data_IF_207591168686
#
_entry.id   IF_207591168686
#
_cell.length_a   1.000
_cell.length_b   1.000
_cell.length_c   1.000
_cell.angle_alpha   90.00
_cell.angle_beta   90.00
_cell.angle_gamma   90.00
#
_symmetry.space_group_name_H-M   'P 1'
#
loop_
_entity.id
_entity.type
_entity.pdbx_description
1 polymer ?
#
# COMPACT_ATOMS: atom_id res chain seq x y z
N UNK A 1 -1.49 21.03 5.40
CA UNK A 1 -2.38 20.01 5.35
C UNK A 1 -3.67 20.77 5.06
N UNK A 2 -4.23 20.49 4.14
CA UNK A 2 -5.65 20.74 4.00
C UNK A 2 -6.36 19.96 4.87
N UNK A 3 -7.92 20.40 5.18
CA UNK A 3 -8.94 19.07 5.76
C UNK A 3 -9.62 18.80 5.00
N UNK A 4 -9.22 17.42 4.34
CA UNK A 4 -9.77 16.72 3.64
C UNK A 4 -11.07 15.71 4.39
N UNK A 5 -12.15 15.24 3.51
CA UNK A 5 -13.26 14.66 4.69
C UNK A 5 -12.89 13.21 3.68
N UNK A 6 -13.50 12.25 4.14
CA UNK A 6 -12.95 10.74 4.09
C UNK A 6 -13.23 10.15 2.28
N UNK A 7 -14.62 11.04 1.43
CA UNK A 7 -14.56 10.27 0.60
C UNK A 7 -13.71 11.46 -0.67
N UNK A 8 -13.04 12.52 -0.09
CA UNK A 8 -11.79 13.01 -0.96
C UNK A 8 -10.76 12.66 -0.63
N UNK A 9 -10.46 11.96 0.41
CA UNK A 9 -9.18 11.35 0.54
C UNK A 9 -9.18 10.18 -0.54
N UNK A 10 -10.20 9.62 -0.88
CA UNK A 10 -10.24 8.05 -1.47
C UNK A 10 -9.99 9.02 -2.81
N UNK A 11 -11.07 9.73 -3.33
CA UNK A 11 -11.14 10.52 -4.61
C UNK A 11 -9.64 11.14 -5.35
N UNK A 12 -8.81 11.66 -4.15
CA UNK A 12 -7.58 12.05 -4.46
C UNK A 12 -6.61 10.87 -4.68
N UNK A 13 -6.83 10.34 -3.72
CA UNK A 13 -5.79 8.76 -4.08
C UNK A 13 -5.81 8.21 -5.34
N UNK A 14 -7.62 8.20 -5.78
CA UNK A 14 -7.72 7.23 -6.68
C UNK A 14 -6.91 8.30 -8.18
N UNK A 15 -7.85 9.36 -8.35
CA UNK A 15 -7.29 10.00 -9.18
C UNK A 15 -6.30 10.31 -9.52
N UNK A 16 -5.35 10.59 -8.12
CA UNK A 16 -3.82 10.55 -8.64
C UNK A 16 -3.38 9.08 -9.61
N UNK A 17 -3.46 8.00 -9.19
CA UNK A 17 -3.20 7.13 -9.41
C UNK A 17 -3.74 6.73 -11.20
N UNK A 18 -5.11 6.91 -11.26
CA UNK A 18 -5.52 7.13 -12.53
C UNK A 18 -4.66 7.89 -13.46
N UNK A 19 -4.31 9.50 -13.21
CA UNK A 19 -3.08 10.25 -14.08
C UNK A 19 -1.99 9.52 -13.93
N UNK A 20 -1.68 8.51 -13.25
CA UNK A 20 -0.26 7.85 -13.29
C UNK A 20 -0.35 6.32 -14.55
N UNK A 21 -1.67 6.35 -15.22
CA UNK A 21 -2.04 5.01 -16.00
C UNK A 21 -3.02 3.46 -15.42
N UNK A 22 -3.12 4.19 -14.07
CA UNK A 22 -4.14 2.51 -13.15
C UNK A 22 -5.72 2.92 -13.56
N UNK A 23 -5.53 1.48 -13.73
CA UNK A 23 -7.37 1.47 -13.37
C UNK A 23 -7.76 1.33 -12.73
N UNK A 24 -8.94 2.28 -12.42
CA UNK A 24 -9.61 2.01 -11.29
C UNK A 24 -10.47 1.14 -11.27
N UNK A 25 -9.99 0.08 -10.23
CA UNK A 25 -10.89 -0.99 -9.47
C UNK A 25 -12.29 -0.81 -8.62
N UNK A 26 -12.78 -1.70 -8.63
CA UNK A 26 -14.02 -1.61 -7.66
C UNK A 26 -13.60 -2.16 -6.30
N UNK A 27 -14.22 -2.41 -4.93
CA UNK A 27 -13.61 -3.00 -3.97
C UNK A 27 -14.20 -4.51 -4.55
N UNK A 28 -13.87 -5.05 -4.10
CA UNK A 28 -14.17 -6.72 -4.26
C UNK A 28 -15.09 -6.97 -2.83
N UNK A 29 -16.09 -7.66 -3.12
CA UNK A 29 -17.02 -8.46 -1.50
C UNK A 29 -15.84 -8.58 -0.62
N UNK A 30 -16.36 -8.53 0.73
CA UNK A 30 -15.70 -8.72 1.85
C UNK A 30 -15.71 -10.54 2.13
N UNK A 31 -16.45 -11.33 1.22
CA UNK A 31 -16.02 -12.38 1.28
C UNK A 31 -15.28 -13.00 0.21
N UNK A 32 -14.69 -14.00 0.43
CA UNK A 32 -13.64 -14.61 -0.32
C UNK A 32 -14.19 -14.92 -1.45
N UNK A 33 -13.81 -15.55 -2.72
CA UNK A 33 -14.40 -15.32 -4.00
C UNK A 33 -12.96 -16.89 -4.34
N UNK A 34 -13.24 -17.93 -4.08
CA UNK A 34 -12.76 -19.00 -4.36
C UNK A 34 -11.01 -19.06 -3.44
N UNK A 35 -11.14 -18.49 -2.37
CA UNK A 35 -9.61 -18.15 -1.58
C UNK A 35 -10.05 -19.02 -0.28
N UNK A 36 -9.90 -20.25 0.33
CA UNK A 36 -10.00 -20.70 1.00
C UNK A 36 -9.21 -20.67 2.37
N UNK A 37 -8.27 -20.08 2.18
CA UNK A 37 -7.09 -19.54 3.18
C UNK A 37 -7.32 -18.12 3.85
N UNK A 38 -8.74 -17.49 3.76
CA UNK A 38 -9.48 -16.26 4.33
C UNK A 38 -10.80 -16.32 4.41
N UNK A 39 -11.24 -16.31 5.94
CA UNK A 39 -12.96 -16.16 6.23
C UNK A 39 -13.24 -15.19 5.83
N UNK A 40 -12.26 -14.06 5.49
CA UNK A 40 -12.88 -12.32 4.91
C UNK A 40 -11.65 -11.76 4.75
N UNK A 41 -11.99 -10.77 3.77
CA UNK A 41 -10.84 -10.12 3.24
C UNK A 41 -10.43 -9.01 4.38
N UNK A 42 -9.06 -8.55 4.23
CA UNK A 42 -8.00 -8.59 5.16
C UNK A 42 -7.27 -7.39 4.88
N UNK A 43 -7.15 -7.34 3.25
CA UNK A 43 -6.08 -6.63 2.34
C UNK A 43 -6.26 -5.83 1.22
N UNK A 44 -6.15 -5.32 0.89
CA UNK A 44 -6.24 -4.89 -0.49
C UNK A 44 -5.55 -5.68 -1.56
N UNK A 45 -4.97 -6.30 -1.60
CA UNK A 45 -4.21 -7.28 -2.20
C UNK A 45 -5.12 -8.48 -2.26
N UNK A 46 -5.58 -9.28 -0.95
CA UNK A 46 -6.21 -10.28 -1.21
C UNK A 46 -7.15 -10.83 -2.13
N UNK A 47 -8.33 -10.33 -2.58
CA UNK A 47 -8.58 -10.12 -4.21
C UNK A 47 -8.24 -10.27 -5.66
N UNK A 48 -6.54 -9.85 -5.27
CA UNK A 48 -5.88 -9.66 -6.67
C UNK A 48 -4.83 -10.50 -6.57
N UNK A 49 -4.50 -11.61 -5.21
CA UNK A 49 -4.27 -12.62 -5.72
C UNK A 49 -3.51 -13.94 -6.96
N UNK A 50 -4.85 -14.06 -7.65
CA UNK A 50 -4.47 -14.44 -8.74
C UNK A 50 -4.26 -13.81 -9.95
N UNK A 51 -4.32 -12.65 -9.97
CA UNK A 51 -3.54 -11.78 -11.00
C UNK A 51 -1.47 -11.63 -10.38
N UNK A 52 -1.46 -11.71 -9.44
CA UNK A 52 -0.13 -12.15 -9.22
C UNK A 52 0.53 -12.80 -9.26
N UNK A 53 -0.58 -14.31 -8.82
CA UNK A 53 -0.07 -15.67 -9.10
C UNK A 53 0.21 -16.10 -11.00
N UNK A 54 -0.16 -15.51 -11.77
CA UNK A 54 -0.72 -15.36 -13.08
C UNK A 54 -1.61 -16.66 -13.24
N UNK A 55 -2.26 -16.53 -12.37
CA UNK A 55 -3.63 -17.81 -12.41
C UNK A 55 -4.76 -16.91 -13.76
N UNK A 56 -4.86 -15.81 -13.44
CA UNK A 56 -5.90 -14.94 -13.93
C UNK A 56 -5.13 -13.63 -14.94
N UNK A 57 -5.99 -12.78 -15.57
CA UNK A 57 -4.72 -12.05 -16.39
C UNK A 57 -5.37 -10.61 -16.06
N UNK A 58 -4.71 -9.56 -15.54
CA UNK A 58 -5.73 -8.52 -14.80
C UNK A 58 -6.19 -7.24 -15.75
N UNK A 59 -7.38 -6.83 -15.43
CA UNK A 59 -7.49 -6.12 -16.60
C UNK A 59 -6.64 -4.90 -17.13
N UNK A 60 -5.58 -4.68 -16.34
CA UNK A 60 -4.48 -3.60 -16.59
C UNK A 60 -3.35 -4.42 -15.84
N UNK A 61 -1.90 -4.01 -16.33
CA UNK A 61 -1.15 -3.78 -15.73
C UNK A 61 -0.79 -3.18 -14.59
N UNK A 62 -1.67 -2.13 -14.59
CA UNK A 62 -1.69 -0.87 -13.38
C UNK A 62 -2.98 -1.26 -13.13
N UNK A 63 -3.16 -0.77 -11.40
CA UNK A 63 -4.95 -0.74 -10.88
C UNK A 63 -4.18 -0.29 -9.73
N UNK A 64 -5.25 0.61 -9.18
CA UNK A 64 -5.98 1.46 -7.95
C UNK A 64 -7.17 0.81 -7.59
N UNK A 65 -6.94 0.61 -6.64
CA UNK A 65 -8.48 0.07 -5.55
C UNK A 65 -8.68 1.04 -4.03
N UNK A 66 -9.64 1.49 -3.95
CA UNK A 66 -10.02 1.48 -2.26
C UNK A 66 -11.12 0.33 -1.84
N UNK A 67 -10.19 -1.20 -1.31
CA UNK A 67 -10.59 -2.18 -0.75
C UNK A 67 -11.02 -2.34 0.56
N UNK A 68 -12.36 -2.53 0.66
CA UNK A 68 -12.81 -2.64 2.31
C UNK A 68 -12.51 -3.90 2.79
N UNK A 69 -11.89 -3.89 3.98
CA UNK A 69 -11.35 -4.65 4.57
C UNK A 69 -11.84 -5.01 6.01
N UNK A 70 -11.42 -6.08 6.63
CA UNK A 70 -11.72 -6.30 8.12
C UNK A 70 -10.78 -7.48 8.23
N UNK A 71 -9.84 -6.66 10.05
CA UNK A 71 -9.08 -7.29 10.55
C UNK A 71 -9.55 -7.77 12.13
N UNK A 72 -9.23 -8.83 12.88
CA UNK A 72 -9.92 -8.72 14.14
C UNK A 72 -9.10 -9.10 14.96
N UNK A 73 -7.55 -9.16 13.96
CA UNK A 73 -6.72 -9.87 15.32
C UNK A 73 -6.32 -8.59 16.42
N UNK A 74 -6.70 -7.23 15.89
CA UNK A 74 -6.54 -6.22 16.77
C UNK A 74 -8.26 -5.11 17.55
N UNK A 75 -9.03 -6.63 17.74
CA UNK A 75 -10.18 -6.44 18.22
C UNK A 75 -9.98 -6.12 19.82
N UNK A 76 -9.02 -6.59 20.58
CA UNK A 76 -8.99 -6.09 21.99
C UNK A 76 -8.79 -4.71 22.45
N UNK A 77 -7.94 -3.78 20.94
CA UNK A 77 -7.04 -2.74 21.45
C UNK A 77 -8.09 -1.78 20.95
N UNK A 78 -9.40 -2.22 19.91
CA UNK A 78 -10.37 -1.17 19.71
C UNK A 78 -11.42 -0.27 20.83
N UNK A 79 -11.36 1.05 20.87
CA UNK A 79 -11.66 1.66 22.02
C UNK A 79 -10.73 2.28 22.85
N UNK A 80 -9.62 1.25 23.18
CA UNK A 80 -8.15 1.39 23.66
C UNK A 80 -7.14 2.06 23.40
N UNK A 81 -6.95 1.79 21.95
CA UNK A 81 -6.31 3.45 21.29
C UNK A 81 -6.90 3.61 20.35
N UNK A 82 -6.33 4.84 19.76
CA UNK A 82 -6.42 5.91 18.91
C UNK A 82 -6.55 5.45 17.48
N UNK A 83 -6.00 4.49 17.32
CA UNK A 83 -5.67 4.21 15.56
C UNK A 83 -6.18 2.85 15.19
N UNK A 84 -6.98 1.64 16.32
CA UNK A 84 -7.45 0.49 15.85
C UNK A 84 -8.91 0.73 15.80
N UNK A 85 -8.99 -0.24 14.25
CA UNK A 85 -10.47 -0.14 13.84
C UNK A 85 -10.25 -1.45 13.59
N UNK A 86 -11.98 -2.58 13.15
CA UNK A 86 -11.68 -3.91 12.76
C UNK A 86 -12.10 -3.59 11.10
N UNK A 87 -13.05 -2.50 11.20
CA UNK A 87 -13.54 -2.18 9.53
C UNK A 87 -12.50 -1.07 8.92
N UNK A 88 -11.87 -1.16 8.11
CA UNK A 88 -11.00 0.18 7.16
C UNK A 88 -11.42 -0.08 5.81
N UNK A 89 -10.69 0.82 5.51
CA UNK A 89 -10.60 1.19 3.74
C UNK A 89 -9.29 1.10 3.25
N UNK A 90 -8.44 -0.06 2.78
CA UNK A 90 -7.23 0.02 2.15
C UNK A 90 -6.74 0.78 1.24
N UNK A 91 -6.74 1.80 1.02
CA UNK A 91 -6.35 2.64 -0.47
C UNK A 91 -4.60 1.86 -1.12
N UNK A 92 -5.10 1.32 -2.52
CA UNK A 92 -4.11 0.11 -3.25
C UNK A 92 -3.64 0.94 -4.08
N UNK A 93 -2.64 0.63 -4.73
CA UNK A 93 -1.72 0.83 -6.11
C UNK A 93 -0.97 -0.70 -6.50
N UNK A 94 -0.90 -0.95 -7.39
CA UNK A 94 -0.67 -2.44 -7.92
C UNK A 94 -0.06 -2.74 -9.49
N UNK A 95 1.01 -3.03 -9.66
CA UNK A 95 1.31 -3.16 -10.74
C UNK A 95 1.94 -4.84 -11.07
N UNK A 96 1.67 -5.64 -11.92
CA UNK A 96 1.30 -6.77 -12.39
C UNK A 96 2.55 -6.69 -13.52
N UNK A 97 3.67 -6.42 -13.11
CA UNK A 97 5.18 -6.78 -13.96
C UNK A 97 5.21 -5.20 -15.30
N UNK A 98 4.81 -4.34 -14.10
CA UNK A 98 4.67 -2.87 -15.46
C UNK A 98 5.77 -2.19 -14.76
N UNK A 99 5.86 -1.47 -13.18
CA UNK A 99 6.65 -0.85 -12.72
C UNK A 99 6.74 -0.94 -11.31
N UNK A 100 7.93 -0.86 -10.80
CA UNK A 100 8.84 -1.63 -9.80
C UNK A 100 9.02 0.04 -8.77
N UNK A 101 10.30 -0.56 -7.93
CA UNK A 101 10.65 0.52 -6.70
C UNK A 101 10.91 1.75 -7.25
N UNK A 102 11.63 1.79 -8.57
CA UNK A 102 11.55 3.67 -8.49
C UNK A 102 10.50 4.12 -8.84
N UNK A 103 9.70 3.97 -9.83
CA UNK A 103 8.36 4.41 -9.73
C UNK A 103 7.50 4.82 -8.43
N UNK A 104 6.93 3.48 -7.91
CA UNK A 104 6.28 3.07 -6.83
C UNK A 104 6.64 4.22 -5.63
N UNK A 105 7.96 4.10 -5.23
CA UNK A 105 8.76 5.28 -4.33
C UNK A 105 8.52 6.40 -4.86
N UNK A 106 8.77 6.69 -6.42
CA UNK A 106 8.52 8.31 -6.68
C UNK A 106 7.23 8.47 -6.43
N UNK A 107 6.14 7.68 -7.05
CA UNK A 107 4.79 8.04 -6.53
C UNK A 107 4.25 8.20 -5.57
N UNK A 108 4.82 7.47 -4.42
CA UNK A 108 4.28 7.24 -2.95
C UNK A 108 4.52 8.79 -2.72
N UNK A 109 6.10 8.92 -2.78
CA UNK A 109 6.28 10.32 -2.62
C UNK A 109 5.88 11.60 -3.30
N UNK A 110 5.71 11.79 -4.39
CA UNK A 110 4.62 12.53 -4.95
C UNK A 110 3.19 12.81 -4.51
N UNK A 111 2.80 11.26 -4.15
CA UNK A 111 1.43 12.16 -3.32
C UNK A 111 1.23 12.38 -1.93
N UNK A 112 1.97 12.01 -1.43
CA UNK A 112 2.44 12.44 -0.09
C UNK A 112 2.74 14.31 0.45
N UNK A 113 3.80 14.04 -0.89
CA UNK A 113 4.47 15.53 -0.32
C UNK A 113 3.48 16.85 -1.35
N UNK A 114 3.18 16.39 -2.39
CA UNK A 114 2.10 17.35 -3.49
C UNK A 114 0.68 17.32 -3.38
N UNK A 115 0.27 15.93 -3.26
CA UNK A 115 -1.58 15.94 -3.19
C UNK A 115 -1.68 16.13 -1.71
N UNK A 116 -0.90 15.56 -1.54
CA UNK A 116 -1.57 15.47 0.28
C UNK A 116 -1.37 16.63 1.19
N UNK A 117 -0.24 17.42 0.71
CA UNK A 117 0.89 18.09 1.01
C UNK A 117 1.24 18.22 2.48
N UNK A 118 1.90 17.21 3.05
CA UNK A 118 2.19 16.84 4.54
C UNK A 118 3.55 17.38 4.23
N UNK A 119 4.04 17.94 5.36
CA UNK A 119 5.60 18.51 5.45
C UNK A 119 6.56 17.65 5.46
N UNK A 120 7.31 18.04 4.30
CA UNK A 120 8.61 16.92 3.63
C UNK A 120 9.54 16.74 5.12
N UNK A 121 9.26 17.86 6.59
CA UNK A 121 10.09 17.03 7.36
C UNK A 121 9.66 16.61 8.51
N UNK A 122 8.56 16.26 8.26
CA UNK A 122 7.83 15.18 9.28
C UNK A 122 7.18 13.95 8.39
N UNK A 123 8.03 13.74 7.49
CA UNK A 123 7.72 12.24 7.14
C UNK A 123 9.25 11.56 6.93
N UNK A 124 9.20 10.19 7.23
CA UNK A 124 9.66 9.49 7.50
C UNK A 124 9.85 8.47 6.24
N UNK A 125 11.02 7.07 5.88
CA UNK A 125 10.58 6.34 5.48
C UNK A 125 11.45 5.05 6.19
N UNK A 126 10.66 4.04 5.83
CA UNK A 126 11.46 2.88 6.19
C UNK A 126 11.68 1.96 5.41
N UNK A 127 12.77 1.40 4.94
CA UNK A 127 13.55 0.43 4.26
C UNK A 127 14.42 -1.08 5.44
N UNK A 128 14.02 -2.22 4.20
CA UNK A 128 14.52 -3.45 4.48
C UNK A 128 16.20 -3.25 4.49
N UNK A 129 16.74 -3.96 5.83
CA UNK A 129 18.02 -3.96 6.31
C UNK A 129 18.88 -3.88 5.14
N UNK A 130 18.71 -5.04 3.98
CA UNK A 130 19.22 -5.00 2.96
C UNK A 130 18.82 -4.80 1.88
N UNK A 131 17.86 -3.84 1.47
CA UNK A 131 17.86 -3.19 0.47
C UNK A 131 18.28 -2.00 0.08
N UNK A 132 19.14 -1.81 -0.58
CA UNK A 132 19.83 -0.45 -0.55
C UNK A 132 19.57 0.32 -1.73
N UNK A 133 18.68 -0.46 -2.86
CA UNK A 133 18.29 0.45 -3.72
C UNK A 133 16.91 0.78 -3.01
N UNK A 134 16.32 0.82 -2.63
CA UNK A 134 15.10 1.27 -2.09
C UNK A 134 15.50 2.62 -1.06
N UNK A 135 16.77 2.35 -0.45
CA UNK A 135 17.28 3.41 0.76
C UNK A 135 18.08 4.54 -0.77
N UNK A 136 18.56 3.96 -1.77
CA UNK A 136 18.97 5.17 -2.79
C UNK A 136 18.27 6.04 -3.45
N UNK A 137 17.37 5.25 -3.32
CA UNK A 137 15.89 6.15 -4.41
C UNK A 137 15.40 6.85 -3.89
N UNK A 138 15.07 6.74 -2.24
CA UNK A 138 14.57 7.85 -0.69
C UNK A 138 15.78 8.57 -1.17
N UNK A 139 16.56 8.63 -0.66
CA UNK A 139 17.76 9.76 -1.05
C UNK A 139 17.91 10.73 -2.04
N UNK A 140 17.82 10.13 -3.53
CA UNK A 140 17.59 10.50 -4.55
C UNK A 140 16.25 11.61 -4.16
N UNK A 141 15.22 11.21 -3.68
CA UNK A 141 14.20 11.66 -4.03
C UNK A 141 14.19 12.81 -3.09
N UNK A 142 15.24 13.00 -2.09
CA UNK A 142 15.49 14.33 -1.72
C UNK A 142 15.02 13.54 0.17
N UNK A 143 14.68 12.85 0.40
CA UNK A 143 14.34 12.80 1.91
C UNK A 143 15.73 12.28 2.68
N UNK A 144 15.47 13.27 4.05
CA UNK A 144 16.91 13.35 4.61
C UNK A 144 17.79 12.15 5.30
N UNK A 145 18.47 11.79 5.25
CA UNK A 145 19.25 10.19 5.14
C UNK A 145 18.78 9.94 6.39
N UNK A 146 18.63 10.66 7.81
CA UNK A 146 18.90 10.39 9.47
C UNK A 146 16.81 10.18 9.48
N UNK A 147 16.11 10.50 8.49
CA UNK A 147 14.62 10.04 8.26
C UNK A 147 14.73 8.77 7.21
N UNK A 148 15.36 8.06 7.23
CA UNK A 148 15.74 7.09 6.52
C UNK A 148 15.69 5.38 7.25
N UNK A 149 14.99 4.79 8.01
CA UNK A 149 15.22 3.93 8.87
C UNK A 149 15.38 2.68 8.51
N UNK A 150 16.00 1.97 8.46
CA UNK A 150 16.44 0.55 7.97
C UNK A 150 15.66 -0.82 9.44
N UNK A 151 14.96 -1.52 8.34
CA UNK A 151 14.34 -2.19 9.46
C UNK A 151 14.99 -3.68 9.49
N UNK A 152 14.22 -4.71 10.01
CA UNK A 152 14.80 -6.02 9.82
C UNK A 152 13.78 -6.68 9.04
N UNK A 153 13.19 -8.25 9.02
CA UNK A 153 12.18 -9.09 8.79
C UNK A 153 10.76 -8.86 9.15
N UNK A 154 11.02 -8.67 10.64
CA UNK A 154 9.60 -8.16 11.51
C UNK A 154 8.86 -7.26 10.99
N UNK A 155 9.16 -5.96 10.56
CA UNK A 155 8.80 -4.34 10.32
C UNK A 155 8.79 -4.57 8.68
N UNK A 156 9.91 -5.03 7.93
CA UNK A 156 9.99 -4.44 6.59
C UNK A 156 10.25 -5.75 5.48
N UNK A 157 9.68 -6.67 6.48
CA UNK A 157 9.87 -8.19 4.91
C UNK A 157 7.96 -8.13 4.85
N UNK A 158 7.57 -8.26 3.56
CA UNK A 158 6.62 -9.31 3.85
C UNK A 158 6.28 -10.85 2.91
N UNK A 159 5.45 -11.33 3.07
CA UNK A 159 5.55 -12.77 2.77
C UNK A 159 3.91 -13.09 3.00
N UNK A 160 3.55 -13.88 2.40
CA UNK A 160 2.12 -14.50 2.55
C UNK A 160 1.71 -15.88 2.62
N UNK A 161 3.40 -16.70 3.18
CA UNK A 161 3.85 -18.28 3.17
C UNK A 161 3.89 -18.76 1.83
N UNK A 162 3.75 -19.72 1.24
CA UNK A 162 3.89 -20.06 -0.09
C UNK A 162 3.35 -19.49 -1.14
N UNK A 163 4.21 -18.04 -1.48
CA UNK A 163 3.74 -17.27 -2.61
C UNK A 163 4.77 -16.25 -2.38
N UNK A 164 3.81 -14.80 -3.08
CA UNK A 164 4.80 -13.92 -3.39
C UNK A 164 5.30 -13.46 -2.03
N UNK A 165 6.70 -12.98 -2.21
CA UNK A 165 7.58 -11.84 -0.71
C UNK A 165 8.23 -11.48 -1.56
N UNK A 166 8.46 -10.12 -0.36
CA UNK A 166 9.26 -9.59 -0.41
C UNK A 166 10.19 -8.51 0.57
N UNK A 167 10.99 -7.53 0.16
CA UNK A 167 11.36 -6.61 0.98
C UNK A 167 10.29 -5.17 1.00
N UNK A 168 10.13 -4.90 1.97
CA UNK A 168 8.95 -3.55 2.02
C UNK A 168 9.92 -2.14 2.64
N UNK A 169 9.10 -0.68 1.57
CA UNK A 169 9.27 0.48 1.88
C UNK A 169 8.39 1.00 2.43
N UNK A 170 8.17 2.07 3.69
CA UNK A 170 6.96 2.69 4.14
C UNK A 170 7.32 3.84 4.65
N UNK A 171 6.13 4.72 4.36
CA UNK A 171 6.31 5.89 4.64
C UNK A 171 5.26 6.32 5.77
#
# INVERSE_FOLDING_TARGET
MENLGLNEIRDLFRDFFVSKGHYAGRSASLIPQNDKSLLIINSGMAPLKPYFAGVETPPSKRMTTCQKCIRTGDIDNVGKTARHGTFFEMLGNFSFGDYFKEQSLTWGWEFITEWLKMPKDRVWATVYQDDDEAHDIWVKLGMPEDHIVRLGKDDNFWEIGLGPCGPCSEI
#
